data_IF_885029167024
#
_entry.id   IF_885029167024
#
_cell.length_a   1.000
_cell.length_b   1.000
_cell.length_c   1.000
_cell.angle_alpha   90.00
_cell.angle_beta   90.00
_cell.angle_gamma   90.00
#
_symmetry.space_group_name_H-M   'P 1'
#
loop_
_entity.id
_entity.type
_entity.pdbx_description
1 polymer ?
#
# COMPACT_ATOMS: atom_id res chain seq x y z
N UNK A 1 -43.01 78.98 -43.75
CA UNK A 1 -43.39 77.62 -42.61
C UNK A 1 -42.73 76.64 -42.87
N UNK A 2 -42.07 76.42 -43.73
CA UNK A 2 -41.37 74.62 -43.74
C UNK A 2 -40.29 74.16 -43.53
N UNK A 3 -39.44 75.51 -43.31
CA UNK A 3 -38.01 75.17 -43.31
C UNK A 3 -37.38 74.94 -41.79
N UNK A 4 -38.58 75.51 -41.12
CA UNK A 4 -38.17 75.14 -39.19
C UNK A 4 -38.48 73.94 -38.67
N UNK A 5 -39.41 73.36 -39.74
CA UNK A 5 -39.95 71.26 -39.47
C UNK A 5 -39.08 70.23 -39.57
N UNK A 6 -37.94 71.15 -40.23
CA UNK A 6 -36.88 70.07 -41.19
C UNK A 6 -35.67 69.47 -40.20
N UNK A 7 -35.50 71.64 -39.73
CA UNK A 7 -34.01 71.17 -38.99
C UNK A 7 -33.88 70.89 -37.17
N UNK A 8 -35.48 70.57 -36.93
CA UNK A 8 -36.28 69.72 -35.73
C UNK A 8 -35.43 68.26 -35.90
N UNK A 9 -36.06 68.29 -36.98
CA UNK A 9 -36.13 66.33 -37.21
C UNK A 9 -34.66 66.08 -36.97
N UNK A 10 -33.54 67.01 -37.84
CA UNK A 10 -32.25 66.32 -37.80
C UNK A 10 -31.67 66.43 -37.03
N UNK A 11 -32.17 67.10 -35.90
CA UNK A 11 -31.10 67.32 -34.50
C UNK A 11 -32.03 66.12 -33.19
N UNK A 12 -33.41 66.31 -33.49
CA UNK A 12 -33.82 64.17 -32.69
C UNK A 12 -33.21 63.26 -33.15
N UNK A 13 -32.70 62.96 -34.28
CA UNK A 13 -32.28 61.85 -35.13
C UNK A 13 -30.82 61.97 -34.51
N UNK A 14 -29.54 62.79 -34.93
CA UNK A 14 -28.55 63.26 -33.93
C UNK A 14 -28.44 62.88 -32.69
N UNK A 15 -29.11 63.45 -31.49
CA UNK A 15 -29.01 63.35 -30.69
C UNK A 15 -29.53 61.54 -30.26
N UNK A 16 -30.53 61.43 -30.67
CA UNK A 16 -31.23 59.71 -30.61
C UNK A 16 -30.11 58.98 -31.20
N UNK A 17 -28.87 59.08 -32.03
CA UNK A 17 -27.94 58.13 -32.01
C UNK A 17 -26.89 58.67 -31.38
N UNK A 18 -26.17 59.89 -30.58
CA UNK A 18 -25.64 59.87 -29.74
C UNK A 18 -25.60 59.04 -28.56
N UNK A 19 -27.02 59.33 -27.90
CA UNK A 19 -27.58 58.58 -26.89
C UNK A 19 -27.58 57.04 -26.95
N UNK A 20 -27.84 56.26 -28.40
CA UNK A 20 -27.69 55.09 -29.19
C UNK A 20 -26.21 54.76 -28.38
N UNK A 21 -25.46 55.50 -29.25
CA UNK A 21 -23.54 55.53 -28.86
C UNK A 21 -23.34 54.90 -27.67
N UNK A 22 -23.54 56.25 -26.92
CA UNK A 22 -23.38 56.28 -25.39
C UNK A 22 -23.68 55.14 -24.81
N UNK A 23 -25.08 54.64 -24.85
CA UNK A 23 -25.74 53.61 -24.76
C UNK A 23 -24.67 52.19 -24.52
N UNK A 24 -24.36 52.15 -26.05
CA UNK A 24 -23.53 51.14 -26.40
C UNK A 24 -22.50 50.86 -26.16
N UNK A 25 -21.61 52.00 -26.00
CA UNK A 25 -20.54 52.31 -24.76
C UNK A 25 -20.71 51.71 -23.75
N UNK A 26 -21.35 52.42 -22.54
CA UNK A 26 -22.01 51.86 -21.63
C UNK A 26 -22.18 50.56 -20.95
N UNK A 27 -22.61 49.95 -22.50
CA UNK A 27 -22.73 48.51 -22.26
C UNK A 27 -21.44 47.51 -22.67
N UNK A 28 -20.82 48.08 -23.38
CA UNK A 28 -19.52 47.28 -23.69
C UNK A 28 -18.50 47.63 -22.72
N UNK A 29 -18.32 49.04 -21.57
CA UNK A 29 -17.43 48.41 -20.80
C UNK A 29 -18.10 48.37 -19.55
N UNK A 30 -19.56 48.06 -19.29
CA UNK A 30 -20.04 47.36 -18.26
C UNK A 30 -19.70 45.82 -18.27
N UNK A 31 -19.58 45.32 -19.89
CA UNK A 31 -19.57 44.06 -20.04
C UNK A 31 -18.07 43.72 -19.94
N UNK A 32 -17.10 45.05 -19.86
CA UNK A 32 -15.77 44.24 -20.39
C UNK A 32 -15.68 44.61 -18.86
N UNK A 33 -15.65 45.48 -18.52
CA UNK A 33 -15.88 45.24 -16.01
C UNK A 33 -16.27 44.03 -15.48
N UNK A 34 -17.27 43.61 -15.98
CA UNK A 34 -17.46 42.25 -15.91
C UNK A 34 -16.95 40.74 -15.91
N UNK A 35 -16.64 40.86 -17.49
CA UNK A 35 -15.50 40.16 -17.83
C UNK A 35 -14.57 40.18 -17.03
N UNK A 36 -13.61 41.13 -16.45
CA UNK A 36 -12.59 40.95 -15.53
C UNK A 36 -13.13 41.02 -14.51
N UNK A 37 -13.84 41.60 -13.72
CA UNK A 37 -14.84 40.79 -12.12
C UNK A 37 -14.93 39.09 -11.99
N UNK A 38 -15.22 38.56 -13.20
CA UNK A 38 -15.84 36.78 -13.77
C UNK A 38 -13.90 36.45 -13.43
N UNK A 39 -13.20 37.19 -14.53
CA UNK A 39 -12.04 36.30 -14.33
C UNK A 39 -11.08 36.21 -13.04
N UNK A 40 -11.24 37.80 -12.15
CA UNK A 40 -10.57 37.65 -11.04
C UNK A 40 -11.18 36.40 -10.05
N UNK A 41 -12.57 36.54 -9.72
CA UNK A 41 -13.00 35.78 -8.89
C UNK A 41 -12.59 34.28 -9.48
N UNK A 42 -12.84 33.53 -10.61
CA UNK A 42 -12.74 32.71 -10.89
C UNK A 42 -11.04 32.23 -10.58
N UNK A 43 -9.96 33.21 -10.68
CA UNK A 43 -8.65 33.49 -10.23
C UNK A 43 -8.14 32.97 -8.53
N UNK A 44 -9.11 33.54 -7.83
CA UNK A 44 -9.04 33.53 -6.50
C UNK A 44 -9.94 32.35 -6.44
N UNK A 45 -10.57 31.78 -6.40
CA UNK A 45 -11.42 30.11 -6.51
C UNK A 45 -9.94 29.25 -6.70
N UNK A 46 -9.62 29.11 -7.75
CA UNK A 46 -8.46 28.56 -8.29
C UNK A 46 -7.44 28.57 -6.88
N UNK A 47 -6.98 29.81 -6.87
CA UNK A 47 -5.93 30.12 -5.90
C UNK A 47 -6.26 29.24 -4.80
N UNK A 48 -7.66 29.98 -4.18
CA UNK A 48 -7.92 29.13 -3.12
C UNK A 48 -8.42 27.49 -2.69
N UNK A 49 -8.80 26.90 -3.99
CA UNK A 49 -8.86 25.51 -3.92
C UNK A 49 -7.67 24.89 -3.95
N UNK A 50 -6.80 25.72 -4.64
CA UNK A 50 -5.17 25.03 -4.76
C UNK A 50 -4.31 25.26 -3.59
N UNK A 51 -4.37 26.26 -2.90
CA UNK A 51 -3.91 26.44 -1.76
C UNK A 51 -4.41 24.97 -0.62
N UNK A 52 -5.93 25.23 -0.53
CA UNK A 52 -6.39 24.26 0.63
C UNK A 52 -5.84 22.61 0.12
N UNK A 53 -5.87 22.54 -1.06
CA UNK A 53 -5.18 21.12 -2.10
C UNK A 53 -4.04 20.95 -1.04
N UNK A 54 -2.93 21.89 -1.15
CA UNK A 54 -1.45 21.50 -0.89
C UNK A 54 -1.60 21.39 0.65
N UNK A 55 -2.40 22.39 1.19
CA UNK A 55 -2.16 22.37 2.81
C UNK A 55 -2.81 20.87 3.51
N UNK A 56 -3.83 20.61 2.85
CA UNK A 56 -4.47 19.38 3.20
C UNK A 56 -3.25 18.05 2.75
N UNK A 57 -2.65 18.03 1.93
CA UNK A 57 -2.05 16.65 0.86
C UNK A 57 -0.58 17.30 2.02
N UNK A 58 -0.02 18.17 2.55
CA UNK A 58 0.93 18.29 3.12
C UNK A 58 0.70 18.18 4.57
N UNK A 59 -0.34 18.09 5.21
CA UNK A 59 -0.99 17.72 6.40
C UNK A 59 -0.95 16.02 6.40
N UNK A 60 -1.62 15.49 5.31
CA UNK A 60 -1.46 14.08 5.39
C UNK A 60 -0.35 13.34 5.50
N UNK A 61 0.87 13.75 4.80
CA UNK A 61 2.08 13.65 4.84
C UNK A 61 3.13 13.95 5.85
N UNK A 62 2.66 14.68 6.85
CA UNK A 62 2.92 14.63 7.95
C UNK A 62 2.64 13.79 8.73
N UNK A 63 0.96 13.27 9.20
CA UNK A 63 0.47 12.70 9.68
C UNK A 63 1.18 11.13 9.21
N UNK A 64 1.05 10.54 8.13
CA UNK A 64 1.99 9.43 7.81
C UNK A 64 3.43 9.41 8.54
N UNK A 65 3.91 10.17 8.12
CA UNK A 65 5.40 10.46 8.57
C UNK A 65 5.42 10.49 10.26
N UNK A 66 4.72 11.29 10.98
CA UNK A 66 4.28 10.49 12.36
C UNK A 66 4.27 9.01 12.50
N UNK A 67 3.50 8.24 12.16
CA UNK A 67 3.02 7.06 12.32
C UNK A 67 3.58 6.14 11.49
N UNK A 68 4.74 6.45 10.99
CA UNK A 68 5.46 5.46 10.70
C UNK A 68 7.02 5.76 11.34
N UNK A 69 7.16 7.06 12.35
CA UNK A 69 7.98 7.36 13.14
C UNK A 69 7.69 5.82 14.69
N UNK A 70 6.48 5.98 15.03
CA UNK A 70 5.64 5.44 15.72
C UNK A 70 6.27 4.08 15.80
N UNK A 71 5.90 3.34 14.67
CA UNK A 71 5.56 2.18 13.99
C UNK A 71 7.30 1.61 14.04
N UNK A 72 8.37 2.60 13.74
CA UNK A 72 9.50 1.87 13.99
C UNK A 72 9.99 1.99 15.36
N UNK A 73 9.59 2.88 16.19
CA UNK A 73 10.00 3.04 17.66
C UNK A 73 9.44 1.32 18.41
N UNK A 74 7.95 1.09 17.85
CA UNK A 74 7.27 -0.21 18.48
C UNK A 74 8.05 -1.20 18.34
N UNK A 75 8.64 -1.46 16.73
CA UNK A 75 9.45 -2.41 16.37
C UNK A 75 10.81 -2.30 16.79
N UNK A 76 11.36 -1.53 17.15
CA UNK A 76 12.66 -1.36 17.74
C UNK A 76 12.47 -1.94 19.34
N UNK A 77 11.48 -1.32 20.05
CA UNK A 77 11.25 -1.93 21.45
C UNK A 77 11.22 -2.87 21.51
N UNK A 78 10.29 -3.76 20.76
CA UNK A 78 9.77 -5.38 20.73
C UNK A 78 11.27 -6.11 20.22
N UNK A 79 11.92 -5.59 18.98
CA UNK A 79 13.29 -6.44 18.85
C UNK A 79 14.20 -6.34 20.17
N UNK A 80 13.95 -5.14 20.95
CA UNK A 80 14.98 -5.26 22.09
C UNK A 80 14.76 -6.12 23.26
N UNK A 81 12.90 -6.62 23.54
CA UNK A 81 12.63 -7.08 24.08
C UNK A 81 12.92 -9.08 24.10
N UNK A 82 12.96 -9.13 22.47
CA UNK A 82 12.93 -10.68 21.79
C UNK A 82 14.55 -11.02 22.00
N UNK A 83 15.42 -9.95 22.13
CA UNK A 83 16.57 -10.04 21.97
C UNK A 83 17.31 -10.17 23.33
N UNK A 84 16.53 -9.24 24.57
CA UNK A 84 17.12 -9.58 25.50
C UNK A 84 16.40 -11.11 26.33
N UNK A 85 15.03 -11.62 25.42
CA UNK A 85 15.18 -12.78 25.87
C UNK A 85 15.61 -14.19 24.96
N UNK A 86 15.88 -13.84 24.00
CA UNK A 86 17.01 -14.64 23.24
C UNK A 86 18.42 -14.78 24.45
N UNK A 87 18.70 -13.88 24.58
CA UNK A 87 20.09 -13.52 25.31
C UNK A 87 19.90 -14.34 26.72
N UNK A 88 18.60 -14.54 27.35
CA UNK A 88 18.67 -15.48 28.13
C UNK A 88 18.06 -16.95 27.92
N UNK A 89 18.02 -16.90 27.05
CA UNK A 89 17.54 -18.57 26.46
C UNK A 89 18.75 -18.85 25.73
N UNK A 90 19.73 -18.78 25.48
CA UNK A 90 21.04 -19.55 24.92
C UNK A 90 20.75 -21.04 25.34
N UNK A 91 21.05 -22.04 24.59
CA UNK A 91 20.47 -23.61 24.39
C UNK A 91 21.07 -24.44 25.87
N UNK A 92 20.34 -24.34 26.98
CA UNK A 92 21.22 -25.49 28.52
C UNK A 92 20.45 -26.61 27.74
N UNK A 93 20.42 -26.83 26.65
CA UNK A 93 19.89 -28.48 25.72
C UNK A 93 21.02 -29.21 26.10
N UNK A 94 22.35 -29.16 25.81
CA UNK A 94 23.69 -29.83 26.53
C UNK A 94 23.97 -30.15 27.66
N UNK A 95 23.65 -29.28 28.21
CA UNK A 95 23.94 -28.90 29.96
C UNK A 95 23.02 -29.90 30.37
N UNK A 96 21.14 -29.97 30.38
CA UNK A 96 21.20 -30.36 31.14
C UNK A 96 20.79 -32.17 30.54
N UNK A 97 21.02 -32.84 29.40
CA UNK A 97 21.77 -34.07 29.48
C UNK A 97 22.20 -34.12 30.17
N UNK A 98 23.76 -33.90 30.40
CA UNK A 98 24.81 -34.21 31.49
C UNK A 98 24.92 -34.12 32.37
N UNK A 99 24.15 -33.62 33.05
CA UNK A 99 22.84 -33.61 34.28
C UNK A 99 22.56 -34.27 34.67
N UNK A 100 21.85 -34.73 33.67
CA UNK A 100 20.40 -36.02 33.70
C UNK A 100 21.09 -37.49 33.87
N UNK A 101 22.61 -37.57 32.86
CA UNK A 101 23.22 -38.47 32.99
C UNK A 101 23.81 -38.58 34.33
N UNK A 102 24.37 -37.61 34.70
CA UNK A 102 25.66 -37.64 35.90
C UNK A 102 24.20 -37.72 37.03
N UNK A 103 23.36 -37.51 36.99
CA UNK A 103 22.40 -37.67 38.25
C UNK A 103 21.72 -38.95 38.22
N UNK A 104 21.48 -39.30 36.99
CA UNK A 104 21.53 -41.14 37.07
C UNK A 104 22.56 -42.12 37.46
N UNK A 105 23.52 -41.61 36.83
CA UNK A 105 25.23 -42.39 37.81
C UNK A 105 25.04 -41.90 39.14
N UNK A 106 25.08 -41.00 39.73
CA UNK A 106 25.17 -40.52 40.87
C UNK A 106 23.73 -41.89 41.73
N UNK A 107 22.38 -41.90 41.31
CA UNK A 107 21.51 -42.62 41.53
C UNK A 107 21.49 -44.30 41.77
N UNK A 108 22.41 -44.50 40.89
CA UNK A 108 22.91 -45.65 40.69
C UNK A 108 24.22 -46.23 41.72
N UNK A 109 25.16 -45.01 41.90
CA UNK A 109 25.62 -45.62 43.08
C UNK A 109 25.21 -45.45 44.28
N UNK A 110 24.33 -44.34 44.48
CA UNK A 110 23.71 -44.29 45.78
C UNK A 110 22.96 -45.66 46.19
N UNK A 111 21.91 -46.00 45.21
CA UNK A 111 21.68 -47.77 45.16
C UNK A 111 22.30 -48.62 45.57
N UNK A 112 23.49 -48.70 44.81
CA UNK A 112 24.39 -50.14 45.33
C UNK A 112 25.22 -49.54 47.27
N UNK A 113 25.26 -47.92 47.30
CA UNK A 113 25.80 -48.12 48.51
C UNK A 113 24.85 -48.45 49.13
N UNK A 114 22.83 -48.24 49.23
CA UNK A 114 22.39 -48.64 50.38
C UNK A 114 22.30 -50.00 50.32
N UNK A 115 22.52 -50.91 49.14
CA UNK A 115 22.36 -52.26 48.95
C UNK A 115 23.46 -52.97 49.93
N UNK A 116 24.53 -52.46 49.55
CA UNK A 116 25.80 -53.18 50.54
C UNK A 116 25.65 -52.94 51.94
N UNK A 117 25.10 -51.32 52.05
CA UNK A 117 25.00 -51.34 54.05
C UNK A 117 23.93 -52.22 54.44
N UNK A 118 22.61 -52.39 53.91
CA UNK A 118 21.57 -53.15 53.96
C UNK A 118 22.33 -54.85 54.11
N UNK A 119 23.17 -54.90 53.30
CA UNK A 119 23.64 -56.59 53.84
C UNK A 119 24.78 -57.03 54.88
N UNK A 120 25.57 -55.49 54.72
CA UNK A 120 26.61 -55.53 56.27
C UNK A 120 25.84 -55.05 57.67
N UNK A 121 24.35 -54.46 57.55
CA UNK A 121 23.58 -54.58 58.72
C UNK A 121 22.72 -55.74 59.19
N UNK A 122 22.57 -56.60 57.86
CA UNK A 122 22.16 -57.45 57.90
C UNK A 122 22.75 -58.86 58.85
N UNK A 123 24.22 -58.50 58.36
CA UNK A 123 25.05 -59.62 58.82
C UNK A 123 25.22 -59.15 60.40
N UNK A 124 25.54 -58.04 60.40
CA UNK A 124 26.01 -57.48 62.07
C UNK A 124 24.72 -57.67 63.24
N UNK A 125 23.40 -57.69 62.58
CA UNK A 125 22.31 -58.37 63.37
C UNK A 125 21.93 -60.09 63.18
N UNK A 126 22.89 -60.64 62.80
CA UNK A 126 23.04 -62.08 62.99
C UNK A 126 24.01 -62.14 63.66
N UNK A 127 25.04 -61.57 63.56
CA UNK A 127 26.30 -61.81 64.85
C UNK A 127 25.79 -61.19 66.08
N UNK A 128 25.01 -60.29 66.38
CA UNK A 128 24.75 -59.34 67.48
C UNK A 128 23.61 -60.69 68.39
N UNK A 129 22.79 -61.30 67.33
CA UNK A 129 21.73 -62.45 67.91
C UNK A 129 22.43 -64.05 68.05
N UNK A 130 23.73 -64.11 67.17
CA UNK A 130 24.42 -65.10 67.50
C UNK A 130 25.09 -64.76 69.09
N UNK A 131 25.69 -63.97 69.37
CA UNK A 131 26.52 -63.22 70.99
C UNK A 131 25.16 -63.43 72.02
N UNK A 132 24.45 -62.67 71.88
CA UNK A 132 23.21 -62.78 72.59
C UNK A 132 22.85 -63.94 73.18
N UNK A 133 22.73 -65.13 72.18
CA UNK A 133 22.62 -66.68 72.14
C UNK A 133 23.57 -66.99 73.23
N UNK A 134 25.06 -66.69 73.27
CA UNK A 134 25.76 -67.32 74.01
C UNK A 134 25.95 -67.04 75.11
N UNK A 135 25.65 -65.23 75.03
CA UNK A 135 25.70 -64.87 76.52
C UNK A 135 24.59 -65.21 77.18
N UNK A 136 23.67 -65.51 76.96
CA UNK A 136 22.69 -66.71 77.89
C UNK A 136 23.11 -67.77 77.71
N UNK A 137 23.55 -68.49 77.50
CA UNK A 137 24.43 -69.91 77.44
C UNK A 137 25.78 -69.89 78.45
N UNK A 138 26.35 -68.59 78.01
CA UNK A 138 27.18 -68.32 79.37
C UNK A 138 26.34 -68.37 80.90
N UNK A 139 25.80 -67.60 80.59
CA UNK A 139 25.44 -67.01 82.34
C UNK A 139 24.19 -68.55 83.14
N UNK A 140 23.69 -69.47 82.14
CA UNK A 140 23.34 -71.03 82.32
C UNK A 140 24.31 -71.50 83.14
N UNK A 141 25.47 -71.69 82.17
CA UNK A 141 26.56 -72.49 82.73
C UNK A 141 27.15 -71.46 84.12
N UNK A 142 27.19 -70.38 83.99
CA UNK A 142 27.86 -69.69 84.87
C UNK A 142 27.13 -69.73 86.83
N UNK A 143 25.36 -69.96 86.18
CA UNK A 143 24.60 -70.66 87.43
C UNK A 143 24.82 -71.81 87.85
N UNK A 144 24.53 -72.52 86.98
CA UNK A 144 25.25 -74.29 87.16
C UNK A 144 26.78 -74.21 87.89
N UNK A 145 27.37 -73.76 87.76
CA UNK A 145 28.92 -73.98 88.42
C UNK A 145 28.43 -72.99 89.55
N UNK A 146 28.18 -71.95 89.95
CA UNK A 146 27.34 -71.62 91.01
C UNK A 146 26.99 -72.46 92.22
N UNK A 147 26.17 -73.44 92.00
CA UNK A 147 25.41 -74.13 92.46
C UNK A 147 26.24 -75.27 92.98
N UNK A 148 27.05 -76.02 91.86
CA UNK A 148 28.43 -76.55 92.03
C UNK A 148 29.15 -76.66 92.94
N UNK A 149 29.83 -74.74 93.05
CA UNK A 149 30.49 -74.49 94.48
C UNK A 149 29.91 -74.66 95.58
N UNK A 150 28.57 -74.28 95.55
CA UNK A 150 27.78 -73.99 96.70
C UNK A 150 27.64 -75.24 97.66
N UNK A 151 27.24 -76.57 96.74
CA UNK A 151 27.68 -77.98 96.74
C UNK A 151 28.72 -78.79 97.55
N UNK A 152 29.67 -78.17 97.10
CA UNK A 152 31.19 -78.80 97.61
C UNK A 152 32.04 -77.87 99.02
N UNK A 153 31.29 -76.59 98.78
CA UNK A 153 31.34 -75.71 100.01
C UNK A 153 30.96 -76.88 101.15
N UNK A 154 29.38 -76.97 100.93
CA UNK A 154 28.40 -77.58 101.69
C UNK A 154 29.30 -78.60 102.41
N UNK A 155 29.55 -79.80 101.02
CA UNK A 155 30.59 -80.93 101.77
C UNK A 155 31.70 -80.60 102.43
N UNK A 156 32.57 -79.90 101.97
CA UNK A 156 33.71 -79.51 102.67
C UNK A 156 33.66 -79.47 104.36
N UNK A 157 32.59 -78.24 104.65
CA UNK A 157 31.97 -78.13 105.77
C UNK A 157 31.56 -79.75 106.33
N UNK A 158 30.41 -79.92 105.79
CA UNK A 158 30.21 -81.48 106.69
C UNK A 158 31.54 -82.54 106.56
N UNK A 159 32.79 -82.40 105.90
CA UNK A 159 34.06 -83.25 105.83
C UNK A 159 34.65 -82.31 106.98
N UNK A 160 34.55 -81.23 107.14
CA UNK A 160 35.43 -80.35 108.21
C UNK A 160 34.73 -80.58 109.48
N UNK A 161 33.37 -81.03 109.49
CA UNK A 161 32.36 -81.07 110.74
C UNK A 161 32.51 -82.54 111.10
N UNK A 162 32.89 -83.52 110.48
CA UNK A 162 32.97 -85.20 110.67
C UNK A 162 34.59 -84.82 111.63
N UNK A 163 35.20 -84.58 110.52
CA UNK A 163 36.54 -84.69 111.35
C UNK A 163 37.02 -84.09 112.66
N UNK A 164 36.22 -82.43 113.06
CA UNK A 164 36.18 -82.24 114.03
C UNK A 164 35.63 -83.46 115.17
N UNK A 165 34.28 -83.85 115.00
CA UNK A 165 33.37 -84.63 115.91
C UNK A 165 34.66 -85.87 115.96
N UNK A 166 35.24 -86.55 115.25
CA UNK A 166 36.16 -87.72 115.11
C UNK A 166 37.43 -87.67 116.22
N UNK A 167 38.06 -86.26 115.95
CA UNK A 167 38.77 -85.88 116.44
C UNK A 167 38.76 -85.63 118.28
N UNK A 168 37.25 -85.40 118.60
CA UNK A 168 36.75 -85.18 120.29
C UNK A 168 36.45 -86.40 120.43
N UNK A 169 36.12 -87.12 119.64
CA UNK A 169 35.66 -88.95 119.72
C UNK A 169 36.71 -89.99 120.48
N UNK A 170 37.90 -89.84 120.02
CA UNK A 170 39.26 -90.95 120.13
C UNK A 170 39.11 -91.92 119.47
N UNK A 171 38.91 -91.67 117.90
CA UNK A 171 38.30 -92.80 116.94
C UNK A 171 39.91 -93.11 116.44
N UNK A 172 40.23 -94.23 115.59
CA UNK A 172 40.98 -95.38 115.39
C UNK A 172 41.86 -94.13 114.28
N UNK A 173 43.28 -93.98 114.65
CA UNK A 173 44.36 -93.20 113.58
C UNK A 173 43.87 -93.70 112.15
N UNK A 174 43.49 -94.72 111.62
CA UNK A 174 43.32 -94.97 110.78
C UNK A 174 42.03 -93.95 109.94
N UNK A 175 40.98 -94.04 110.67
CA UNK A 175 39.20 -93.59 110.12
C UNK A 175 39.88 -91.68 109.85
N UNK A 176 40.28 -91.32 110.82
CA UNK A 176 41.44 -90.26 110.86
C UNK A 176 41.95 -89.31 109.83
N UNK A 177 42.72 -90.62 109.33
CA UNK A 177 43.35 -90.43 108.14
C UNK A 177 42.93 -90.12 106.86
N UNK A 178 41.53 -91.01 106.73
CA UNK A 178 40.93 -91.10 105.88
C UNK A 178 39.65 -89.81 105.43
N UNK A 179 39.13 -89.44 106.58
CA UNK A 179 38.56 -88.35 106.71
C UNK A 179 39.70 -87.13 106.26
N UNK A 180 40.88 -87.04 106.72
CA UNK A 180 41.56 -85.98 106.20
C UNK A 180 41.93 -85.90 104.55
N UNK A 181 41.79 -87.28 104.00
CA UNK A 181 41.86 -87.41 102.49
C UNK A 181 40.64 -87.01 101.98
N UNK A 182 39.90 -87.27 102.34
CA UNK A 182 38.47 -86.92 101.85
C UNK A 182 38.19 -85.10 102.34
N UNK A 183 38.98 -84.58 103.26
CA UNK A 183 38.71 -83.03 102.98
C UNK A 183 39.35 -82.39 102.22
N UNK A 184 40.62 -83.31 102.11
CA UNK A 184 41.79 -81.87 101.19
C UNK A 184 41.45 -83.25 99.67
N UNK A 185 40.81 -83.78 98.99
CA UNK A 185 40.17 -83.93 98.22
C UNK A 185 38.76 -83.37 97.51
N UNK A 186 37.71 -82.73 98.79
CA UNK A 186 36.78 -81.47 98.52
C UNK A 186 37.38 -80.48 98.86
N UNK A 187 38.45 -79.67 99.54
CA UNK A 187 39.00 -78.62 99.36
C UNK A 187 39.77 -78.55 97.74
N UNK A 188 40.56 -79.52 97.61
CA UNK A 188 40.79 -79.35 96.13
C UNK A 188 39.93 -79.32 95.22
N UNK A 189 38.32 -79.69 95.25
CA UNK A 189 37.65 -79.91 93.99
C UNK A 189 36.50 -78.17 94.17
N UNK A 190 36.64 -78.05 95.88
CA UNK A 190 35.94 -76.75 95.84
C UNK A 190 36.90 -75.44 95.21
N UNK A 191 38.12 -75.60 95.41
CA UNK A 191 39.12 -74.89 94.78
C UNK A 191 39.05 -74.81 93.18
N UNK A 192 38.74 -76.11 92.45
CA UNK A 192 38.81 -76.03 91.21
C UNK A 192 37.51 -75.16 90.98
N UNK A 193 36.71 -75.79 91.05
CA UNK A 193 35.32 -75.13 90.50
C UNK A 193 35.14 -74.01 91.27
N UNK A 194 36.10 -73.20 92.24
CA UNK A 194 36.20 -71.65 92.31
C UNK A 194 37.09 -70.93 91.16
N UNK A 195 37.89 -71.28 90.83
CA UNK A 195 39.00 -71.14 89.91
C UNK A 195 37.88 -71.16 88.48
N UNK A 196 37.41 -72.44 87.85
CA UNK A 196 36.47 -72.58 86.83
C UNK A 196 35.90 -71.18 86.80
N UNK A 197 34.47 -71.00 87.57
CA UNK A 197 33.73 -70.20 88.48
C UNK A 197 34.24 -68.90 87.74
N UNK A 198 35.70 -68.30 88.20
CA UNK A 198 36.77 -67.20 87.99
C UNK A 198 36.88 -67.10 86.12
N UNK A 199 37.15 -68.18 85.95
CA UNK A 199 37.41 -68.06 84.51
C UNK A 199 36.13 -67.86 83.77
N UNK A 200 35.03 -67.89 83.76
CA UNK A 200 34.28 -68.21 83.25
C UNK A 200 33.38 -66.53 83.34
N UNK A 201 33.69 -66.43 84.62
CA UNK A 201 33.14 -65.14 84.99
C UNK A 201 33.63 -63.82 84.28
N UNK A 202 35.35 -64.45 83.99
CA UNK A 202 35.86 -63.26 82.84
C UNK A 202 35.60 -62.89 81.74
N UNK A 203 35.42 -64.61 81.46
CA UNK A 203 34.72 -65.01 79.73
C UNK A 203 33.17 -64.04 79.66
N UNK A 204 32.60 -63.99 80.58
CA UNK A 204 31.37 -63.37 80.18
C UNK A 204 31.34 -62.37 80.51
N UNK A 205 32.04 -61.53 81.22
CA UNK A 205 32.50 -59.50 81.11
C UNK A 205 33.78 -59.12 80.02
N UNK A 206 34.27 -60.23 79.27
CA UNK A 206 35.01 -60.14 77.83
C UNK A 206 33.66 -59.99 76.78
N UNK A 207 33.05 -61.07 76.85
CA UNK A 207 31.73 -61.10 76.35
C UNK A 207 30.67 -60.11 75.91
N UNK A 208 29.98 -59.55 77.11
CA UNK A 208 29.79 -58.33 77.42
C UNK A 208 30.40 -57.06 77.23
N UNK A 209 31.61 -56.99 76.50
CA UNK A 209 32.15 -55.91 76.49
C UNK A 209 32.05 -55.68 74.78
N UNK A 210 32.46 -57.16 74.08
CA UNK A 210 31.88 -57.38 72.73
C UNK A 210 30.28 -57.07 72.47
N UNK A 211 29.43 -57.26 72.82
CA UNK A 211 28.24 -56.92 72.85
C UNK A 211 27.88 -55.73 72.42
N UNK A 212 28.53 -55.31 73.82
CA UNK A 212 28.35 -53.37 73.90
C UNK A 212 29.05 -52.29 72.91
N UNK A 213 30.12 -53.08 72.14
CA UNK A 213 31.13 -52.48 70.91
C UNK A 213 30.18 -53.12 69.66
N UNK A 214 29.79 -53.99 69.58
CA UNK A 214 28.74 -54.50 68.60
C UNK A 214 27.21 -53.84 68.31
N UNK A 215 26.65 -53.78 69.65
CA UNK A 215 25.46 -52.59 70.09
C UNK A 215 25.65 -50.88 69.20
N UNK A 216 26.97 -50.51 69.23
CA UNK A 216 27.18 -49.08 69.21
C UNK A 216 27.58 -49.34 67.46
N UNK A 217 28.66 -50.55 66.86
CA UNK A 217 28.81 -50.39 65.32
C UNK A 217 27.02 -50.40 64.96
N UNK A 218 26.47 -51.30 65.81
CA UNK A 218 24.93 -51.37 64.64
C UNK A 218 24.27 -50.48 64.81
N UNK A 219 24.56 -49.44 65.84
CA UNK A 219 23.71 -48.05 65.81
C UNK A 219 23.87 -47.26 64.68
N UNK A 220 25.48 -47.29 65.29
CA UNK A 220 26.37 -46.50 63.67
C UNK A 220 26.00 -46.47 62.25
N UNK A 221 25.72 -48.02 62.41
CA UNK A 221 25.27 -48.35 60.29
C UNK A 221 23.93 -48.16 60.58
N UNK A 222 23.10 -48.30 61.52
CA UNK A 222 21.90 -47.55 61.23
C UNK A 222 21.54 -46.85 60.90
N UNK A 223 21.90 -45.99 61.70
CA UNK A 223 22.31 -44.49 61.59
C UNK A 223 22.79 -43.95 59.88
N UNK A 224 23.88 -44.78 59.26
CA UNK A 224 24.11 -44.26 57.77
C UNK A 224 23.03 -44.40 57.09
N UNK A 225 22.49 -46.02 57.25
CA UNK A 225 21.89 -46.60 56.38
C UNK A 225 20.54 -45.75 55.67
N UNK A 226 19.87 -44.90 57.12
CA UNK A 226 18.98 -44.07 57.57
C UNK A 226 19.26 -41.99 56.75
N UNK A 227 20.27 -42.21 57.05
CA UNK A 227 21.05 -41.23 56.37
C UNK A 227 20.61 -41.13 54.67
N UNK A 228 21.01 -41.94 54.39
CA UNK A 228 21.54 -42.41 53.13
C UNK A 228 20.25 -43.26 52.09
N UNK A 229 19.25 -43.79 52.76
CA UNK A 229 17.84 -43.90 52.74
C UNK A 229 17.05 -42.01 52.08
N UNK A 230 17.06 -41.48 52.92
CA UNK A 230 16.61 -40.10 53.00
C UNK A 230 17.45 -39.44 51.89
N UNK A 231 19.07 -39.79 51.71
CA UNK A 231 19.50 -38.71 50.62
C UNK A 231 19.12 -39.35 49.27
N UNK A 232 18.40 -40.38 49.01
CA UNK A 232 18.21 -41.10 47.69
C UNK A 232 16.80 -40.77 47.28
N UNK A 233 15.63 -40.43 48.59
CA UNK A 233 14.61 -40.13 48.51
C UNK A 233 14.15 -38.78 48.11
N UNK A 234 15.56 -37.97 48.39
CA UNK A 234 15.34 -36.37 47.83
C UNK A 234 16.19 -36.49 47.04
N UNK A 235 17.39 -36.77 46.11
CA UNK A 235 17.56 -37.26 44.92
C UNK A 235 16.51 -38.10 43.93
N UNK A 236 15.70 -38.85 44.35
CA UNK A 236 14.41 -38.71 43.36
C UNK A 236 13.46 -38.29 42.86
N UNK A 237 12.84 -37.12 43.90
CA UNK A 237 12.04 -36.00 43.83
C UNK A 237 12.63 -35.24 42.75
N UNK A 238 14.11 -35.16 43.21
CA UNK A 238 15.10 -33.70 42.47
C UNK A 238 14.99 -34.13 40.97
N UNK A 239 14.98 -35.70 40.87
CA UNK A 239 14.71 -35.87 39.23
C UNK A 239 13.43 -36.01 39.03
N UNK A 240 12.36 -35.90 39.71
CA UNK A 240 11.23 -35.91 38.93
C UNK A 240 10.90 -34.51 38.83
N UNK A 241 11.02 -33.69 39.60
CA UNK A 241 10.84 -32.45 39.36
C UNK A 241 11.42 -31.81 38.31
N UNK A 242 12.85 -32.49 38.35
CA UNK A 242 13.53 -31.90 37.01
C UNK A 242 12.84 -32.54 35.52
N UNK A 243 12.26 -33.55 35.48
CA UNK A 243 11.37 -34.27 34.32
C UNK A 243 10.21 -33.98 34.06
N UNK A 244 9.80 -32.97 35.20
CA UNK A 244 8.02 -32.24 34.81
C UNK A 244 8.69 -30.69 34.28
N UNK A 245 9.57 -30.54 34.80
CA UNK A 245 10.42 -28.78 34.48
C UNK A 245 10.64 -29.09 32.80
N UNK A 246 11.47 -29.75 32.53
CA UNK A 246 11.75 -30.58 30.68
C UNK A 246 10.17 -30.82 30.65
N UNK A 247 9.19 -31.34 30.55
CA UNK A 247 8.31 -31.48 30.22
C UNK A 247 6.99 -29.86 30.14
N UNK A 248 7.04 -29.05 31.03
CA UNK A 248 7.02 -28.02 30.94
C UNK A 248 7.36 -26.91 29.82
N UNK A 249 9.02 -26.96 29.78
CA UNK A 249 9.69 -26.43 28.85
C UNK A 249 9.54 -26.27 27.24
N UNK A 250 9.09 -27.87 27.18
CA UNK A 250 8.84 -28.84 26.02
C UNK A 250 7.19 -28.62 25.13
N UNK A 251 6.45 -27.95 26.38
CA UNK A 251 5.21 -27.68 25.57
C UNK A 251 5.23 -26.04 25.74
N UNK A 252 5.76 -25.05 26.16
CA UNK A 252 6.04 -24.00 25.75
C UNK A 252 6.84 -23.98 24.65
N UNK A 253 7.87 -24.49 24.11
CA UNK A 253 8.51 -24.51 23.05
C UNK A 253 7.58 -24.59 21.84
N UNK A 254 7.00 -25.49 21.85
CA UNK A 254 5.77 -26.06 21.05
C UNK A 254 4.49 -25.03 20.80
N UNK A 255 4.32 -24.32 21.93
CA UNK A 255 3.16 -23.26 21.65
C UNK A 255 4.11 -22.02 21.18
N UNK A 256 4.85 -22.06 21.24
CA UNK A 256 5.64 -20.77 20.67
C UNK A 256 6.20 -21.03 19.01
N UNK A 257 6.68 -22.04 19.09
CA UNK A 257 6.60 -22.39 17.68
C UNK A 257 5.67 -22.69 16.91
N UNK A 258 4.49 -22.92 17.26
CA UNK A 258 2.48 -23.09 16.49
C UNK A 258 2.84 -21.32 16.53
N UNK A 259 2.74 -20.41 17.67
CA UNK A 259 2.70 -19.11 17.69
C UNK A 259 3.74 -18.16 16.38
N UNK A 260 4.58 -18.62 16.12
CA UNK A 260 5.25 -18.40 15.14
C UNK A 260 4.91 -18.55 13.84
N UNK A 261 4.63 -19.94 13.96
CA UNK A 261 3.78 -20.25 12.10
C UNK A 261 2.47 -19.39 12.15
N UNK A 262 1.89 -19.51 12.65
CA UNK A 262 0.55 -18.41 12.84
C UNK A 262 1.07 -16.80 12.34
N UNK A 263 2.37 -16.75 12.94
CA UNK A 263 2.91 -14.96 12.51
C UNK A 263 3.28 -14.72 11.24
N UNK A 264 3.78 -15.73 10.90
CA UNK A 264 4.54 -16.17 9.38
C UNK A 264 3.43 -16.45 8.91
N UNK A 265 2.26 -17.34 8.58
CA UNK A 265 1.19 -17.27 7.62
C UNK A 265 0.43 -15.97 7.30
N UNK A 266 -0.04 -15.06 9.02
CA UNK A 266 -0.46 -14.02 8.82
C UNK A 266 0.22 -12.91 8.30
N UNK A 267 1.73 -13.13 8.05
CA UNK A 267 2.72 -11.67 7.34
C UNK A 267 2.80 -12.09 5.66
N UNK A 268 2.62 -13.48 5.33
CA UNK A 268 2.49 -13.76 4.12
C UNK A 268 0.99 -13.59 3.38
N UNK A 269 -0.09 -14.01 4.62
CA UNK A 269 -1.09 -12.74 3.66
C UNK A 269 -1.15 -11.23 3.44
N UNK A 270 -0.42 -10.58 4.60
CA UNK A 270 -0.34 -9.37 4.68
C UNK A 270 0.49 -8.84 3.42
N UNK A 271 1.54 -9.40 2.71
CA UNK A 271 2.31 -9.66 2.25
C UNK A 271 1.76 -9.83 0.74
N UNK A 272 0.80 -10.46 0.32
CA UNK A 272 -0.20 -10.73 -0.65
C UNK A 272 -1.27 -9.75 -0.87
N UNK A 273 -1.40 -9.02 0.36
CA UNK A 273 -2.71 -7.81 0.24
C UNK A 273 -1.98 -6.49 -0.18
N UNK A 274 -0.80 -6.54 0.21
CA UNK A 274 0.29 -5.64 -0.04
C UNK A 274 0.32 -5.39 -1.37
N UNK A 275 0.90 -6.36 -2.39
CA UNK A 275 1.10 -6.94 -3.86
C UNK A 275 -0.02 -6.66 -4.57
N UNK A 276 -1.36 -7.19 -4.29
CA UNK A 276 -2.66 -6.73 -5.03
C UNK A 276 -2.99 -5.11 -5.07
N UNK A 277 -3.04 -4.51 -3.33
CA UNK A 277 -3.18 -3.17 -3.65
C UNK A 277 -2.10 -2.43 -4.43
N UNK A 278 -0.75 -2.90 -4.37
CA UNK A 278 0.45 -2.36 -5.20
C UNK A 278 -0.13 -2.63 -7.02
N UNK A 279 -0.28 -3.57 -7.27
CA UNK A 279 -1.00 -3.95 -8.92
C UNK A 279 -1.86 -3.26 -8.90
N UNK A 280 -3.04 -2.60 -8.34
CA UNK A 280 -4.28 -1.82 -7.96
C UNK A 280 -3.85 -0.46 -7.98
N UNK A 281 -2.81 -0.01 -7.60
CA UNK A 281 -2.59 1.71 -7.50
C UNK A 281 -1.64 1.70 -9.35
N UNK A 282 -1.03 0.74 -9.53
CA UNK A 282 -0.23 0.57 -11.37
C UNK A 282 -1.59 0.99 -12.00
N UNK A 283 -2.72 -0.30 -11.76
CA UNK A 283 -3.17 0.05 -13.04
C UNK A 283 -4.58 1.08 -13.35
N UNK A 284 -4.40 1.89 -11.77
CA UNK A 284 -5.06 2.82 -11.16
C UNK A 284 -4.59 4.14 -12.04
N UNK A 285 -2.76 4.37 -12.02
CA UNK A 285 -2.18 5.39 -12.86
C UNK A 285 -1.82 4.80 -14.46
N UNK A 286 -1.63 3.94 -14.62
CA UNK A 286 -1.97 3.91 -15.93
C UNK A 286 -3.15 4.27 -16.79
N UNK A 287 -4.23 3.89 -15.75
CA UNK A 287 -5.61 4.76 -16.87
C UNK A 287 -5.21 6.37 -16.61
N UNK A 288 -4.86 6.62 -15.34
CA UNK A 288 -4.62 8.31 -15.22
C UNK A 288 -3.80 8.70 -16.48
N UNK A 289 -2.78 7.95 -16.85
CA UNK A 289 -1.72 8.03 -17.90
C UNK A 289 -2.76 8.25 -19.26
N UNK A 290 -3.47 7.41 -19.84
CA UNK A 290 -4.79 7.27 -21.09
C UNK A 290 -5.57 8.12 -20.78
N UNK A 291 -6.01 8.56 -19.62
CA UNK A 291 -7.29 9.90 -19.54
C UNK A 291 -6.37 10.83 -19.78
N UNK A 292 -5.15 11.25 -19.37
CA UNK A 292 -4.54 12.47 -20.15
C UNK A 292 -3.99 12.58 -21.35
N UNK A 293 -3.70 11.46 -21.76
CA UNK A 293 -3.23 11.24 -23.20
C UNK A 293 -4.41 11.67 -23.71
N UNK A 294 -5.67 11.33 -23.43
CA UNK A 294 -6.64 11.58 -24.30
C UNK A 294 -7.13 13.00 -24.17
N UNK A 295 -7.22 13.50 -23.03
CA UNK A 295 -7.45 14.67 -22.81
C UNK A 295 -6.37 15.98 -23.72
N UNK A 296 -5.58 15.40 -23.75
CA UNK A 296 -4.01 16.32 -25.01
C UNK A 296 -4.57 16.70 -26.27
N UNK A 297 -5.31 14.63 -26.91
CA UNK A 297 -6.06 14.66 -28.26
C UNK A 297 -7.20 15.88 -28.30
N UNK A 298 -8.27 15.58 -27.37
CA UNK A 298 -8.87 16.65 -27.15
C UNK A 298 -8.50 18.17 -27.24
N UNK A 299 -7.46 18.39 -26.76
CA UNK A 299 -7.17 19.91 -26.69
C UNK A 299 -6.22 19.97 -28.51
N UNK A 300 -5.61 18.97 -28.75
CA UNK A 300 -5.19 19.23 -30.00
C UNK A 300 -6.36 19.57 -31.07
N UNK A 301 -7.34 18.59 -31.19
CA UNK A 301 -8.67 18.35 -31.81
C UNK A 301 -9.13 20.12 -31.87
N UNK A 302 -9.11 20.48 -30.04
CA UNK A 302 -10.01 21.73 -30.38
C UNK A 302 -9.33 22.78 -30.92
N UNK A 303 -7.96 22.75 -31.60
CA UNK A 303 -6.64 23.63 -31.52
C UNK A 303 -6.89 23.73 -33.14
N UNK A 304 -7.08 22.50 -33.34
CA UNK A 304 -7.31 22.20 -34.92
C UNK A 304 -8.46 22.94 -35.41
N UNK A 305 -9.79 22.62 -34.80
CA UNK A 305 -10.85 23.08 -35.05
C UNK A 305 -10.62 25.15 -34.89
N UNK A 306 -10.35 25.22 -34.34
CA UNK A 306 -10.56 27.16 -33.85
C UNK A 306 -9.24 27.41 -35.20
N UNK A 307 -8.49 26.50 -36.19
CA UNK A 307 -7.48 27.29 -37.19
C UNK A 307 -8.44 27.43 -38.47
N UNK A 308 -8.88 25.95 -37.85
CA UNK A 308 -9.83 25.57 -39.50
C UNK A 308 -11.23 26.88 -39.30
N UNK A 309 -11.66 27.28 -38.18
CA UNK A 309 -12.08 28.32 -38.07
C UNK A 309 -12.07 29.55 -38.57
N UNK A 310 -10.41 30.21 -37.96
CA UNK A 310 -9.59 31.44 -38.41
C UNK A 310 -9.86 31.40 -40.15
N UNK A 311 -9.52 30.36 -40.70
CA UNK A 311 -9.16 30.42 -41.81
C UNK A 311 -10.53 30.23 -42.65
N UNK A 312 -11.86 29.45 -42.50
CA UNK A 312 -12.82 29.89 -43.16
C UNK A 312 -13.66 31.40 -42.49
N UNK A 313 -13.37 32.08 -41.90
CA UNK A 313 -13.63 33.57 -41.50
C UNK A 313 -12.83 34.70 -42.29
N UNK A 314 -11.41 34.02 -43.03
CA UNK A 314 -10.58 34.84 -43.60
C UNK A 314 -10.84 34.70 -44.97
N UNK A 315 -11.48 33.43 -45.54
CA UNK A 315 -12.19 33.34 -46.98
C UNK A 315 -13.63 33.77 -46.73
N UNK A 316 -14.37 34.22 -46.09
CA UNK A 316 -15.44 34.40 -46.13
C UNK A 316 -15.36 35.96 -46.27
N UNK A 317 -14.14 36.83 -45.06
CA UNK A 317 -13.82 38.27 -45.41
C UNK A 317 -13.49 38.72 -46.98
N UNK A 318 -12.51 37.71 -47.63
CA UNK A 318 -11.78 37.33 -48.77
C UNK A 318 -13.58 37.80 -49.86
N UNK A 319 -14.07 36.44 -49.81
CA UNK A 319 -15.39 36.83 -50.42
C UNK A 319 -16.26 37.77 -50.09
N UNK A 320 -16.62 38.41 -49.05
CA UNK A 320 -17.33 39.39 -49.23
C UNK A 320 -16.66 40.66 -50.04
N UNK A 321 -15.42 41.26 -49.76
CA UNK A 321 -14.48 41.95 -50.61
C UNK A 321 -14.40 41.79 -52.36
N UNK A 322 -14.11 40.34 -52.38
CA UNK A 322 -14.41 40.34 -54.29
C UNK A 322 -15.93 39.77 -54.72
N UNK A 323 -16.83 40.25 -53.61
CA UNK A 323 -18.07 40.78 -54.08
C UNK A 323 -18.42 42.08 -54.30
N UNK A 324 -18.17 42.60 -53.03
CA UNK A 324 -17.89 44.47 -53.12
C UNK A 324 -17.53 44.65 -54.84
N UNK A 325 -16.26 44.47 -55.11
CA UNK A 325 -15.44 44.60 -56.31
C UNK A 325 -16.16 44.39 -57.26
N UNK A 326 -16.84 43.24 -57.57
CA UNK A 326 -17.93 42.93 -58.47
C UNK A 326 -19.06 43.43 -58.39
N UNK A 327 -19.48 44.05 -57.71
CA UNK A 327 -20.23 45.09 -57.97
C UNK A 327 -20.16 46.21 -58.24
N UNK A 328 -19.10 46.48 -57.47
CA UNK A 328 -18.48 47.90 -58.05
C UNK A 328 -18.17 48.58 -59.34
N UNK A 329 -17.56 47.03 -60.18
CA UNK A 329 -17.54 46.72 -61.49
C UNK A 329 -19.24 47.14 -62.44
N UNK A 330 -19.74 45.76 -61.84
CA UNK A 330 -20.94 46.47 -62.25
C UNK A 330 -21.73 47.93 -62.52
N UNK A 331 -21.50 48.17 -61.23
CA UNK A 331 -21.96 49.81 -61.29
C UNK A 331 -21.20 50.47 -62.21
N UNK A 332 -20.06 50.29 -62.66
CA UNK A 332 -19.54 51.10 -63.37
C UNK A 332 -19.76 50.70 -64.87
N UNK A 333 -19.93 49.53 -65.01
CA UNK A 333 -20.37 49.17 -66.82
C UNK A 333 -21.65 49.37 -66.66
N UNK A 334 -22.62 49.29 -65.38
CA UNK A 334 -24.07 50.47 -66.16
C UNK A 334 -23.86 51.17 -66.34
N UNK A 335 -23.07 52.47 -65.52
CA UNK A 335 -23.09 53.50 -65.89
C UNK A 335 -22.46 53.52 -66.77
N UNK A 336 -21.18 52.98 -67.72
CA UNK A 336 -20.55 52.78 -69.12
C UNK A 336 -21.47 52.81 -69.90
N UNK A 337 -22.56 51.64 -69.85
CA UNK A 337 -23.87 51.75 -70.66
C UNK A 337 -25.01 52.66 -70.97
N UNK A 338 -24.95 53.33 -69.87
CA UNK A 338 -26.45 54.38 -70.13
C UNK A 338 -25.37 56.13 -70.72
N UNK A 339 -24.18 56.05 -70.12
CA UNK A 339 -23.46 56.90 -71.22
C UNK A 339 -23.49 56.28 -72.91
N UNK A 340 -23.39 55.30 -73.19
CA UNK A 340 -23.09 54.81 -74.55
C UNK A 340 -24.71 54.95 -75.16
N UNK A 341 -25.66 54.82 -74.12
CA UNK A 341 -26.96 54.67 -74.65
C UNK A 341 -27.25 56.30 -74.93
N UNK A 342 -26.92 57.22 -73.92
CA UNK A 342 -26.90 58.73 -74.44
C UNK A 342 -26.14 59.16 -75.89
N UNK A 343 -25.55 58.41 -75.77
CA UNK A 343 -24.42 58.93 -77.43
C UNK A 343 -25.02 58.30 -78.48
N UNK A 344 -25.52 57.59 -78.48
CA UNK A 344 -26.37 56.52 -79.29
C UNK A 344 -27.29 57.21 -80.18
N UNK A 345 -28.43 57.94 -78.45
CA UNK A 345 -29.10 58.56 -78.73
C UNK A 345 -29.36 60.21 -79.46
N UNK A 346 -28.15 60.63 -79.05
CA UNK A 346 -27.73 61.83 -79.69
C UNK A 346 -26.87 61.94 -81.46
N UNK A 347 -26.57 60.38 -81.43
CA UNK A 347 -25.93 59.85 -82.59
C UNK A 347 -27.26 59.97 -83.80
N UNK A 348 -28.15 59.39 -83.40
CA UNK A 348 -29.36 59.23 -84.02
C UNK A 348 -30.01 60.33 -84.16
N UNK A 349 -30.36 60.98 -82.98
CA UNK A 349 -30.82 62.58 -83.08
C UNK A 349 -30.49 63.66 -84.73
N UNK A 350 -29.33 63.12 -84.63
CA UNK A 350 -28.36 64.14 -85.41
C UNK A 350 -28.39 64.06 -86.26
N UNK A 351 -28.81 62.60 -87.16
CA UNK A 351 -28.84 61.80 -87.94
C UNK A 351 -30.01 61.87 -88.74
N UNK A 352 -31.47 62.01 -87.89
CA UNK A 352 -32.49 62.27 -88.23
C UNK A 352 -32.64 63.50 -88.55
N UNK A 353 -32.10 64.58 -88.11
CA UNK A 353 -32.06 66.15 -88.03
C UNK A 353 -31.14 66.18 -89.72
N UNK A 354 -30.17 65.58 -89.77
CA UNK A 354 -29.47 65.30 -90.81
C UNK A 354 -30.60 64.61 -92.35
N UNK A 355 -30.91 63.84 -92.43
CA UNK A 355 -31.63 63.58 -93.27
C UNK A 355 -33.23 64.37 -93.19
N UNK A 356 -33.80 64.93 -92.39
CA UNK A 356 -35.00 65.58 -92.42
C UNK A 356 -34.63 66.80 -93.40
N UNK A 357 -33.42 67.65 -92.70
CA UNK A 357 -32.44 68.85 -93.71
C UNK A 357 -32.56 68.63 -95.56
N UNK A 358 -31.66 67.23 -95.61
CA UNK A 358 -31.48 67.06 -96.89
C UNK A 358 -32.99 66.54 -97.44
N UNK A 359 -33.85 66.38 -96.64
CA UNK A 359 -35.31 65.99 -97.68
C UNK A 359 -35.96 67.48 -97.87
N UNK A 360 -35.58 68.09 -96.87
CA UNK A 360 -36.47 69.92 -97.28
C UNK A 360 -35.51 70.47 -98.05
N UNK A 361 -34.11 70.63 -98.37
CA UNK A 361 -33.50 70.83 -99.29
C UNK A 361 -33.98 70.34 -100.75
N UNK A 362 -33.77 68.91 -100.63
CA UNK A 362 -34.72 68.10 -101.76
C UNK A 362 -35.85 68.66 -102.29
N UNK A 363 -36.90 69.10 -101.25
CA UNK A 363 -38.27 69.42 -101.67
C UNK A 363 -38.05 70.51 -102.19
N UNK A 364 -37.21 71.73 -101.57
CA UNK A 364 -37.10 72.92 -102.25
C UNK A 364 -36.34 72.75 -103.77
N UNK A 365 -35.28 71.68 -103.95
CA UNK A 365 -34.79 71.35 -105.40
C UNK A 365 -35.81 71.15 -106.30
N UNK A 366 -36.62 70.07 -105.51
CA UNK A 366 -38.32 69.76 -106.41
C UNK A 366 -38.54 70.79 -106.61
N UNK A 367 -39.37 71.88 -105.80
CA UNK A 367 -40.10 72.71 -106.51
C UNK A 367 -39.50 73.71 -107.18
N UNK A 368 -38.41 74.25 -107.09
CA UNK A 368 -37.47 75.13 -107.99
C UNK A 368 -37.14 74.56 -109.36
N UNK A 369 -36.86 73.38 -109.64
CA UNK A 369 -37.34 72.36 -110.84
C UNK A 369 -38.39 72.79 -111.37
N UNK A 370 -39.55 72.57 -110.65
CA UNK A 370 -41.16 72.44 -111.38
C UNK A 370 -41.27 74.38 -111.47
N UNK A 371 -40.80 75.23 -110.90
CA UNK A 371 -40.63 76.54 -111.52
C UNK A 371 -39.93 76.61 -112.58
N UNK A 372 -38.86 76.20 -112.23
CA UNK A 372 -37.73 76.21 -113.85
C UNK A 372 -38.60 75.78 -115.15
N UNK A 373 -39.02 74.56 -114.93
CA UNK A 373 -39.73 73.79 -116.03
C UNK A 373 -41.46 74.79 -116.78
N UNK A 374 -41.50 75.66 -115.77
CA UNK A 374 -42.94 76.13 -116.02
C UNK A 374 -42.96 77.46 -116.89
N UNK A 375 -41.35 77.71 -116.38
CA UNK A 375 -40.80 79.29 -116.78
C UNK A 375 -40.10 78.81 -118.25
N UNK A 376 -39.94 77.44 -118.35
CA UNK A 376 -39.30 77.33 -119.85
C UNK A 376 -40.58 77.06 -120.82
N UNK A 377 -41.35 76.35 -120.12
CA UNK A 377 -42.76 75.88 -121.06
C UNK A 377 -43.22 77.23 -121.19
N UNK A 378 -43.49 78.22 -120.75
CA UNK A 378 -43.86 79.84 -120.65
C UNK A 378 -43.31 80.03 -121.98
N UNK A 379 -42.17 80.39 -122.09
CA UNK A 379 -41.05 80.63 -123.02
C UNK A 379 -41.23 80.08 -124.19
N UNK A 380 -41.24 78.54 -123.57
CA UNK A 380 -41.28 77.56 -125.26
C UNK A 380 -42.91 78.35 -125.94
N UNK A 381 -44.02 78.58 -125.15
CA UNK A 381 -45.05 79.48 -125.73
C UNK A 381 -45.16 79.97 -126.36
N UNK A 382 -44.60 81.79 -125.59
CA UNK A 382 -44.09 82.88 -126.11
C UNK A 382 -42.88 82.62 -127.21
N UNK A 383 -42.15 81.83 -127.15
CA UNK A 383 -41.15 81.99 -128.81
C UNK A 383 -42.16 81.00 -130.11
N UNK A 384 -43.34 80.03 -129.26
CA UNK A 384 -44.09 79.45 -130.70
C UNK A 384 -44.86 80.86 -131.08
N UNK A 385 -45.78 81.35 -130.38
CA UNK A 385 -46.00 82.54 -130.56
C UNK A 385 -45.44 83.25 -131.57
N UNK A 386 -44.35 83.93 -131.11
CA UNK A 386 -43.33 85.00 -131.60
C UNK A 386 -43.17 83.98 -132.82
N UNK A 387 -42.49 82.84 -133.26
CA UNK A 387 -42.43 82.42 -134.50
C UNK A 387 -43.68 82.17 -135.45
N UNK A 388 -44.46 82.01 -135.00
CA UNK A 388 -46.03 81.97 -135.62
C UNK A 388 -46.64 83.44 -136.41
N UNK A 389 -46.45 84.68 -135.66
CA UNK A 389 -46.11 85.84 -135.71
C UNK A 389 -45.16 86.44 -136.85
N UNK A 390 -44.04 86.10 -136.75
CA UNK A 390 -43.36 86.13 -137.89
C UNK A 390 -43.51 85.17 -139.46
N UNK A 391 -44.10 84.05 -139.19
CA UNK A 391 -44.62 83.29 -139.88
C UNK A 391 -45.85 83.74 -140.59
N UNK A 392 -46.40 84.51 -139.89
CA UNK A 392 -47.52 85.71 -140.60
C UNK A 392 -47.69 86.51 -141.25
N UNK A 393 -45.83 87.29 -140.55
CA UNK A 393 -45.43 88.37 -141.72
C UNK A 393 -45.16 87.96 -142.73
N UNK A 394 -44.28 86.72 -143.03
CA UNK A 394 -43.54 86.33 -143.71
C UNK A 394 -44.81 85.64 -144.99
N UNK A 395 -45.95 85.51 -144.37
CA UNK A 395 -46.79 85.04 -145.07
C UNK A 395 -47.53 86.67 -145.85
N UNK A 396 -48.03 87.24 -145.13
CA UNK A 396 -48.04 88.77 -145.52
C UNK A 396 -46.90 89.16 -146.44
N UNK A 397 -45.51 89.36 -146.14
CA UNK A 397 -44.82 90.14 -147.21
C UNK A 397 -44.94 89.09 -148.51
N UNK A 398 -44.83 87.72 -148.30
CA UNK A 398 -44.79 86.90 -149.31
C UNK A 398 -46.45 87.62 -150.11
N UNK A 399 -47.61 87.66 -149.84
CA UNK A 399 -48.69 87.92 -150.32
C UNK A 399 -48.43 89.58 -150.94
N UNK A 400 -47.78 89.99 -150.11
CA UNK A 400 -47.64 91.78 -150.47
C UNK A 400 -46.72 91.71 -151.91
N UNK A 401 -45.53 90.99 -151.93
CA UNK A 401 -44.40 91.09 -153.11
C UNK A 401 -45.40 89.76 -153.71
N UNK A 402 -46.21 89.01 -154.13
CA UNK A 402 -46.64 88.76 -154.83
C UNK A 402 -47.93 89.89 -155.77
N UNK A 403 -48.17 90.12 -154.91
CA UNK A 403 -49.17 91.58 -155.05
C UNK A 403 -48.55 92.28 -156.01
N UNK A 404 -47.25 92.91 -155.81
CA UNK A 404 -46.53 94.04 -156.01
C UNK A 404 -45.92 92.92 -157.70
N UNK A 405 -45.65 91.89 -157.58
CA UNK A 405 -45.16 91.39 -158.53
C UNK A 405 -46.22 90.96 -160.14
N UNK A 406 -47.64 91.34 -159.50
CA UNK A 406 -48.68 91.08 -160.11
C UNK A 406 -48.82 92.56 -160.66
N UNK A 407 -48.42 93.39 -159.91
CA UNK A 407 -48.79 95.17 -160.54
C UNK A 407 -47.47 95.12 -161.31
N UNK A 408 -46.25 94.21 -161.56
CA UNK A 408 -45.24 95.09 -162.17
C UNK A 408 -45.25 93.99 -163.84
N UNK A 409 -45.93 93.10 -163.44
CA UNK A 409 -46.73 92.60 -165.24
C UNK A 409 -47.96 93.01 -165.69
N UNK A 410 -48.69 94.27 -165.65
CA UNK A 410 -49.55 95.15 -165.98
C UNK A 410 -48.79 96.35 -166.84
N UNK A 411 -47.71 96.28 -166.27
CA UNK A 411 -47.27 97.78 -166.96
C UNK A 411 -45.59 96.87 -167.97
N UNK A 412 -46.19 96.25 -168.56
CA UNK A 412 -45.12 96.20 -170.02
C UNK A 412 -46.37 95.72 -171.08
#
# INVERSE_FOLDING_TARGET
MNAVKKNNNNNEQQLAAELENQAQQQLAASLADFGKQLMNEQQQLLQGYSAQILAKSQSQWQQRLIEQEQAYQKLFKDWQQTKQQLDLATPVATADNQELADLQQKSAETARQIATLAAELKKAQQHNSSLSEREVGLEQQLAELTKELEFEQHKTRHAEQALQTAQQSAADPEELAQLHSELEQARAQAHESKLALQQMKTSLQQQQHEAQHNEQQLTELTASYQALQQTAAEQTQAQQDKLQALAISQQQVRDLEQQLAERNQLLDEQQQQHDELKAQLAELQAHSEALQNQINEFEQHRSELADSSAELGSELTRLQAEFVNINELLTQSQSRGKKLESQLDHAVNRQQAAEQKQQYEADQSREMIRQLRSQLAEQDEMNQQHTSELEQKIMEYKLKFEYAQKQLAVSG
#
